data_IF_032791192772
#
_entry.id   IF_032791192772
#
_cell.length_a   1.000
_cell.length_b   1.000
_cell.length_c   1.000
_cell.angle_alpha   90.00
_cell.angle_beta   90.00
_cell.angle_gamma   90.00
#
_symmetry.space_group_name_H-M   'P 1'
#
loop_
_entity.id
_entity.type
_entity.pdbx_description
1 polymer ?
#
# COMPACT_ATOMS: atom_id res chain seq x y z
N UNK A 1 -10.88 5.75 -6.81
CA UNK A 1 -12.32 5.86 -7.19
C UNK A 1 -11.89 6.23 -8.71
N UNK A 2 -11.68 7.45 -8.66
CA UNK A 2 -11.25 8.19 -9.91
C UNK A 2 -10.22 7.64 -11.30
N UNK A 3 -9.39 6.65 -10.68
CA UNK A 3 -8.80 5.78 -11.32
C UNK A 3 -9.63 4.85 -12.13
N UNK A 4 -10.12 4.22 -11.57
CA UNK A 4 -11.45 3.37 -11.92
C UNK A 4 -11.89 3.67 -13.14
N UNK A 5 -12.46 5.30 -12.78
CA UNK A 5 -13.60 6.09 -13.71
C UNK A 5 -13.14 6.17 -15.13
N UNK A 6 -11.96 6.17 -15.09
CA UNK A 6 -11.20 6.90 -16.00
C UNK A 6 -10.49 5.92 -16.68
N UNK A 7 -10.46 4.59 -16.47
CA UNK A 7 -10.39 3.35 -17.16
C UNK A 7 -11.66 2.18 -17.37
N UNK A 8 -13.23 3.06 -17.05
CA UNK A 8 -14.30 2.43 -17.35
C UNK A 8 -14.62 2.23 -18.51
N UNK A 9 -14.42 2.95 -19.40
CA UNK A 9 -14.16 2.74 -21.39
C UNK A 9 -13.60 1.77 -21.39
N UNK A 10 -12.15 1.21 -21.18
CA UNK A 10 -11.63 0.14 -21.63
C UNK A 10 -12.05 -1.02 -21.19
N UNK A 11 -12.88 -1.39 -19.84
CA UNK A 11 -13.68 -2.38 -19.25
C UNK A 11 -15.40 -2.87 -20.10
N UNK A 12 -15.98 -1.40 -20.42
CA UNK A 12 -17.16 -1.14 -20.91
C UNK A 12 -17.61 -0.02 -21.71
N UNK A 13 -18.12 -0.24 -22.32
CA UNK A 13 -18.50 0.36 -23.89
C UNK A 13 -19.56 1.39 -23.26
N UNK A 14 -19.49 2.83 -23.32
CA UNK A 14 -20.43 3.67 -22.39
C UNK A 14 -21.61 3.69 -23.31
N UNK A 15 -22.13 3.06 -24.05
CA UNK A 15 -22.96 2.84 -25.54
C UNK A 15 -23.87 1.46 -24.86
N UNK A 16 -23.13 0.47 -23.69
CA UNK A 16 -24.31 -0.53 -23.95
C UNK A 16 -25.36 -0.40 -22.82
N UNK A 17 -26.02 -0.84 -23.10
CA UNK A 17 -27.76 -1.44 -22.51
C UNK A 17 -27.68 -1.70 -20.97
N UNK A 18 -26.58 -2.71 -20.80
CA UNK A 18 -25.97 -4.10 -19.83
C UNK A 18 -24.74 -3.59 -19.22
N UNK A 19 -24.62 -2.12 -19.42
CA UNK A 19 -22.89 -1.87 -18.59
C UNK A 19 -22.69 -1.98 -17.20
N UNK A 20 -24.24 -1.52 -16.31
CA UNK A 20 -24.03 -1.99 -15.36
C UNK A 20 -24.02 -3.67 -14.74
N UNK A 21 -24.60 -4.40 -15.68
CA UNK A 21 -23.88 -6.13 -15.22
C UNK A 21 -22.87 -6.16 -15.34
N UNK A 22 -22.22 -5.97 -16.53
CA UNK A 22 -20.85 -5.84 -16.98
C UNK A 22 -19.86 -5.28 -15.72
N UNK A 23 -20.42 -4.28 -15.20
CA UNK A 23 -19.51 -3.70 -13.99
C UNK A 23 -19.56 -4.23 -12.74
N UNK A 24 -20.97 -5.25 -12.61
CA UNK A 24 -20.90 -5.75 -11.63
C UNK A 24 -20.09 -7.02 -11.32
N UNK A 25 -20.45 -7.82 -12.77
CA UNK A 25 -19.20 -9.26 -12.39
C UNK A 25 -17.62 -8.74 -12.74
N UNK A 26 -17.51 -7.75 -13.53
CA UNK A 26 -16.06 -7.38 -12.91
C UNK A 26 -15.52 -7.11 -11.76
N UNK A 27 -16.73 -5.87 -10.81
CA UNK A 27 -16.32 -5.73 -9.72
C UNK A 27 -15.95 -6.93 -9.03
N UNK A 28 -16.53 -7.78 -8.59
CA UNK A 28 -17.26 -9.35 -8.19
C UNK A 28 -15.67 -10.57 -8.65
N UNK A 29 -15.31 -10.25 -9.92
CA UNK A 29 -14.29 -10.83 -10.23
C UNK A 29 -12.70 -10.34 -9.76
N UNK A 30 -12.97 -8.62 -9.79
CA UNK A 30 -11.81 -7.93 -9.15
C UNK A 30 -11.54 -8.54 -7.48
N UNK A 31 -12.85 -8.74 -6.91
CA UNK A 31 -12.99 -8.63 -5.37
C UNK A 31 -12.09 -10.35 -5.60
N UNK A 32 -12.18 -11.27 -5.98
CA UNK A 32 -12.66 -12.47 -6.26
C UNK A 32 -10.56 -12.76 -6.69
N UNK A 33 -10.05 -11.69 -7.15
CA UNK A 33 -8.53 -12.01 -7.80
C UNK A 33 -7.81 -11.54 -6.82
N UNK A 34 -8.59 -10.62 -6.16
CA UNK A 34 -7.59 -9.51 -5.13
C UNK A 34 -7.15 -10.23 -3.80
N UNK A 35 -8.83 -11.44 -3.07
CA UNK A 35 -8.10 -11.87 -2.31
C UNK A 35 -7.24 -12.63 -2.31
N UNK A 36 -6.53 -13.42 -2.95
CA UNK A 36 -5.64 -14.50 -2.44
C UNK A 36 -4.08 -13.11 -2.39
N UNK A 37 -4.21 -12.27 -3.43
CA UNK A 37 -2.62 -11.07 -3.19
C UNK A 37 -3.01 -10.68 -1.94
N UNK A 38 -4.18 -10.29 -1.57
CA UNK A 38 -4.31 -9.35 -0.13
C UNK A 38 -4.24 -9.86 0.83
N UNK A 39 -5.12 -10.91 1.25
CA UNK A 39 -5.20 -12.23 1.78
C UNK A 39 -3.37 -12.67 2.36
N UNK A 40 -2.61 -13.32 1.88
CA UNK A 40 -1.22 -13.09 2.72
C UNK A 40 -0.91 -12.11 2.60
N UNK A 41 -0.96 -10.87 2.01
CA UNK A 41 -0.01 -9.84 2.40
C UNK A 41 -0.74 -9.15 3.76
N UNK A 42 -2.07 -8.99 4.22
CA UNK A 42 -2.54 -9.08 5.46
C UNK A 42 -2.26 -9.86 6.81
N UNK A 43 -2.00 -11.25 6.14
CA UNK A 43 -1.43 -12.56 7.36
C UNK A 43 0.12 -11.93 7.31
N UNK A 44 0.98 -11.44 6.44
CA UNK A 44 2.49 -11.10 6.67
C UNK A 44 2.04 -9.72 7.75
N UNK A 45 1.23 -8.87 7.10
CA UNK A 45 1.93 -7.46 8.25
C UNK A 45 0.96 -7.99 9.69
N UNK A 46 0.19 -8.73 10.02
CA UNK A 46 -0.40 -9.35 10.93
C UNK A 46 1.12 -10.31 12.24
N UNK A 47 1.29 -10.80 11.25
CA UNK A 47 3.07 -11.70 11.93
C UNK A 47 4.15 -10.66 12.08
N UNK A 48 3.98 -9.67 10.85
CA UNK A 48 5.15 -8.72 11.50
C UNK A 48 4.79 -7.69 12.74
N UNK A 49 3.52 -7.42 12.99
CA UNK A 49 3.36 -6.46 14.04
C UNK A 49 3.14 -7.68 15.19
N UNK A 50 2.71 -8.82 15.25
CA UNK A 50 2.81 -9.43 16.20
C UNK A 50 4.30 -9.86 16.53
N UNK A 51 5.38 -10.23 16.23
CA UNK A 51 6.55 -10.31 15.95
C UNK A 51 7.77 -8.67 16.57
N UNK A 52 7.10 -7.57 15.80
CA UNK A 52 7.44 -6.01 16.66
C UNK A 52 7.09 -6.23 18.04
N UNK A 53 5.33 -6.57 18.76
CA UNK A 53 5.14 -6.73 20.22
C UNK A 53 5.95 -7.52 20.67
N UNK A 54 6.06 -8.73 20.14
CA UNK A 54 6.80 -9.85 20.63
C UNK A 54 8.27 -9.67 21.71
N UNK A 55 8.66 -8.62 20.67
CA UNK A 55 10.58 -8.88 20.40
C UNK A 55 10.71 -7.37 21.00
N UNK A 56 11.20 -6.80 22.07
CA UNK A 56 12.21 -5.58 22.15
C UNK A 56 13.16 -4.97 21.51
N UNK A 57 13.76 -5.87 20.58
CA UNK A 57 15.21 -6.26 19.67
C UNK A 57 14.24 -4.92 18.73
N UNK A 58 12.98 -5.65 18.09
CA UNK A 58 12.72 -5.26 16.82
C UNK A 58 12.45 -3.64 16.31
N UNK A 59 11.81 -3.16 17.67
CA UNK A 59 11.18 -2.32 18.45
C UNK A 59 12.99 -1.36 18.19
N UNK A 60 14.06 -1.76 19.14
CA UNK A 60 15.41 -0.98 19.13
C UNK A 60 16.14 -0.98 17.94
N UNK A 61 15.63 -1.64 16.50
CA UNK A 61 16.23 -1.51 15.13
C UNK A 61 15.56 -0.63 14.87
N UNK A 62 14.36 -0.91 15.01
CA UNK A 62 13.33 0.56 14.17
C UNK A 62 13.79 1.36 15.00
N UNK A 63 13.81 1.80 16.33
CA UNK A 63 14.32 3.19 16.99
C UNK A 63 16.27 3.91 16.26
N UNK A 64 16.65 2.68 16.22
CA UNK A 64 17.97 2.74 16.03
C UNK A 64 17.85 3.33 13.87
N UNK A 65 16.73 2.98 12.92
CA UNK A 65 16.52 3.11 12.27
C UNK A 65 16.16 5.07 11.78
N UNK A 66 15.14 4.93 12.58
CA UNK A 66 14.92 6.94 12.47
C UNK A 66 15.71 7.19 13.09
N UNK A 67 16.59 6.94 13.84
CA UNK A 67 17.93 8.02 14.65
C UNK A 67 18.44 7.95 13.98
N UNK A 68 19.20 7.00 12.84
CA UNK A 68 20.10 7.15 11.76
C UNK A 68 19.62 8.10 10.41
N UNK A 69 18.28 7.77 10.62
CA UNK A 69 18.07 8.77 9.64
C UNK A 69 17.80 10.02 9.91
N UNK A 70 17.15 10.34 10.61
CA UNK A 70 17.37 12.00 11.26
C UNK A 70 18.73 12.44 11.20
N UNK A 71 19.65 12.15 11.79
CA UNK A 71 21.26 11.88 11.78
C UNK A 71 21.64 12.27 10.87
N UNK A 72 21.56 11.55 9.99
CA UNK A 72 21.82 12.00 8.46
C UNK A 72 21.33 13.20 8.03
N UNK A 73 19.91 13.25 8.64
CA UNK A 73 18.87 14.73 7.79
C UNK A 73 19.66 16.06 8.09
N UNK A 74 20.13 15.72 9.24
CA UNK A 74 20.58 17.21 10.33
C UNK A 74 21.62 17.48 9.96
N UNK A 75 22.67 16.25 9.44
CA UNK A 75 24.58 16.72 8.82
C UNK A 75 23.65 17.32 7.19
N UNK A 76 22.83 16.66 6.66
CA UNK A 76 22.33 17.04 5.70
C UNK A 76 22.16 18.79 5.17
N UNK A 77 21.41 19.08 6.65
CA UNK A 77 20.84 20.64 6.80
C UNK A 77 22.06 21.16 6.90
N UNK A 78 23.42 20.67 7.73
CA UNK A 78 24.04 22.01 8.48
C UNK A 78 25.45 22.13 7.22
N UNK A 79 25.62 21.02 6.45
CA UNK A 79 26.24 20.92 5.55
C UNK A 79 25.63 21.50 4.15
N UNK A 80 24.11 21.90 4.02
CA UNK A 80 23.73 22.16 2.89
C UNK A 80 23.76 24.31 3.61
N UNK A 81 23.53 24.58 4.95
CA UNK A 81 23.64 25.84 5.84
C UNK A 81 25.32 26.34 5.35
N UNK A 82 26.03 25.58 5.99
CA UNK A 82 27.37 25.61 5.55
C UNK A 82 27.99 26.65 4.30
N UNK A 83 27.02 26.45 3.13
CA UNK A 83 27.45 26.82 2.21
C UNK A 83 26.44 27.99 2.02
#
# INVERSE_FOLDING_TARGET
ILFFMTFLPQFVSAHDPNASGKLFFLGVMFIALSIPVTAPMVLAAEKFSAAMKASPRVTRVVDYLFGCVFSAFALKILTAQAK
#
